data_IF_269071186755
#
_entry.id   IF_269071186755
#
_cell.length_a   1.000
_cell.length_b   1.000
_cell.length_c   1.000
_cell.angle_alpha   90.00
_cell.angle_beta   90.00
_cell.angle_gamma   90.00
#
_symmetry.space_group_name_H-M   'P 1'
#
loop_
_entity.id
_entity.type
_entity.pdbx_description
1 polymer ?
#
# COMPACT_ATOMS: atom_id res chain seq x y z
N UNK A 1 17.08 -3.13 -3.77
CA UNK A 1 16.38 -2.31 -3.41
C UNK A 1 16.36 -0.93 -3.57
N UNK A 2 15.66 -0.09 -4.95
CA UNK A 2 15.70 1.40 -4.86
C UNK A 2 15.67 2.51 -3.84
N UNK A 3 16.46 3.77 -3.56
CA UNK A 3 16.35 4.24 -2.11
C UNK A 3 14.83 4.92 -2.38
N UNK A 4 14.43 5.62 -3.81
CA UNK A 4 13.47 5.70 -3.81
C UNK A 4 11.60 5.05 -3.58
N UNK A 5 12.02 3.92 -3.40
CA UNK A 5 10.99 2.86 -2.78
C UNK A 5 11.06 2.72 -1.30
N UNK A 6 12.20 2.75 -0.76
CA UNK A 6 12.71 2.82 1.13
C UNK A 6 11.79 4.03 0.78
N UNK A 7 11.63 5.54 0.99
CA UNK A 7 11.64 6.81 0.66
C UNK A 7 10.37 6.85 1.08
N UNK A 8 9.57 6.28 -0.38
CA UNK A 8 7.80 6.36 -0.36
C UNK A 8 7.27 5.24 0.01
N UNK A 9 8.01 4.26 1.56
CA UNK A 9 7.65 3.16 2.12
C UNK A 9 7.77 3.71 3.58
N UNK A 10 8.52 4.98 3.77
CA UNK A 10 8.86 5.57 5.29
C UNK A 10 7.60 6.54 5.04
N UNK A 11 7.35 7.51 4.04
CA UNK A 11 6.52 8.69 3.96
C UNK A 11 4.82 7.78 4.04
N UNK A 12 4.59 7.06 3.37
CA UNK A 12 3.39 6.37 3.54
C UNK A 12 3.18 5.48 4.83
N UNK A 13 4.02 5.02 5.59
CA UNK A 13 4.03 4.10 6.92
C UNK A 13 3.30 5.47 7.86
N UNK A 14 4.67 7.13 7.71
CA UNK A 14 3.96 8.09 8.66
C UNK A 14 2.65 8.64 8.32
N UNK A 15 1.89 8.65 7.20
CA UNK A 15 0.96 9.20 6.69
C UNK A 15 0.01 8.26 7.37
N UNK A 16 -0.20 6.91 7.49
CA UNK A 16 -0.73 5.84 8.00
C UNK A 16 -0.77 6.29 9.10
N UNK A 17 0.57 6.20 10.19
CA UNK A 17 0.49 6.20 11.38
C UNK A 17 -0.26 7.67 11.72
N UNK A 18 -0.38 8.82 10.75
CA UNK A 18 -1.10 10.09 11.04
C UNK A 18 -2.53 10.03 11.51
N UNK A 19 -3.00 9.25 10.55
CA UNK A 19 -4.44 9.18 9.87
C UNK A 19 -4.87 8.33 11.49
N UNK A 20 -4.37 7.31 11.42
CA UNK A 20 -4.66 6.18 12.67
C UNK A 20 -4.72 7.35 13.94
N UNK A 21 -3.52 7.50 14.21
CA UNK A 21 -3.72 8.31 15.58
C UNK A 21 -4.63 9.23 15.42
N UNK A 22 -5.15 9.98 14.61
CA UNK A 22 -6.48 10.72 14.39
C UNK A 22 -7.69 10.38 14.90
N UNK A 23 -7.67 8.76 14.61
CA UNK A 23 -9.09 7.84 15.14
C UNK A 23 -8.95 8.07 16.66
N UNK A 24 -7.59 7.90 17.49
CA UNK A 24 -7.17 7.63 19.12
C UNK A 24 -7.34 8.84 19.36
N UNK A 25 -6.93 10.17 18.93
CA UNK A 25 -6.43 11.14 19.23
C UNK A 25 -7.32 12.45 18.67
N UNK A 26 -8.58 12.48 18.31
CA UNK A 26 -9.39 13.77 17.51
C UNK A 26 -8.45 14.88 17.51
N UNK A 27 -8.29 15.54 16.36
CA UNK A 27 -7.62 17.06 15.44
C UNK A 27 -8.60 17.58 16.52
N UNK A 28 -8.48 18.70 17.23
CA UNK A 28 -9.37 19.60 17.62
C UNK A 28 -10.09 20.54 16.54
N UNK A 29 -11.31 20.87 16.41
CA UNK A 29 -11.82 21.54 15.32
C UNK A 29 -12.53 21.11 14.15
N UNK A 30 -12.14 21.86 12.78
CA UNK A 30 -12.37 21.21 11.54
C UNK A 30 -11.65 20.15 10.83
N UNK A 31 -10.78 19.78 11.97
CA UNK A 31 -9.50 18.38 11.31
C UNK A 31 -9.98 17.34 11.34
N UNK A 32 -11.14 16.83 12.29
CA UNK A 32 -11.37 15.56 12.52
C UNK A 32 -12.10 15.22 11.58
N UNK A 33 -13.34 15.59 10.70
CA UNK A 33 -14.03 14.88 9.63
C UNK A 33 -13.33 15.08 8.32
N UNK A 34 -12.17 16.27 8.26
CA UNK A 34 -11.64 16.20 7.03
C UNK A 34 -10.34 15.31 6.53
N UNK A 35 -9.69 14.73 8.00
CA UNK A 35 -8.79 13.30 8.22
C UNK A 35 -9.56 11.94 8.04
N UNK A 36 -10.72 11.94 8.57
CA UNK A 36 -11.45 10.96 8.21
C UNK A 36 -12.11 10.50 6.54
N UNK A 37 -12.26 11.42 6.52
CA UNK A 37 -12.94 11.51 4.93
C UNK A 37 -11.70 11.18 3.89
N UNK A 38 -10.56 12.08 4.58
CA UNK A 38 -8.68 11.49 3.29
C UNK A 38 -8.92 10.10 3.98
N UNK A 39 -8.93 9.90 5.28
CA UNK A 39 -8.56 8.28 5.40
C UNK A 39 -9.64 7.39 4.67
N UNK A 40 -10.74 7.76 4.23
CA UNK A 40 -11.51 6.60 3.80
C UNK A 40 -11.05 6.68 2.37
N UNK A 41 -11.15 8.20 1.65
CA UNK A 41 -11.05 8.22 0.37
C UNK A 41 -9.23 7.11 0.36
N UNK A 42 -8.25 7.51 1.23
CA UNK A 42 -6.99 6.80 0.39
C UNK A 42 -7.72 5.18 0.96
N UNK A 43 -8.26 4.45 2.06
CA UNK A 43 -7.93 3.17 2.03
C UNK A 43 -9.04 2.88 0.68
N UNK A 44 -10.04 3.47 0.08
CA UNK A 44 -10.79 3.38 -0.65
C UNK A 44 -9.55 2.75 -2.12
N UNK A 45 -8.98 4.04 -2.68
CA UNK A 45 -7.82 4.29 -3.38
C UNK A 45 -7.36 2.76 -3.64
N UNK A 46 -6.33 2.89 -2.63
CA UNK A 46 -5.94 1.52 -2.20
C UNK A 46 -6.41 -0.16 -1.99
N UNK A 47 -8.07 -0.12 -1.51
CA UNK A 47 -8.52 -1.42 -2.28
C UNK A 47 -8.91 -1.36 -3.74
N UNK A 48 -9.06 -0.33 -4.47
CA UNK A 48 -9.66 -0.35 -5.98
C UNK A 48 -8.11 -0.63 -6.59
N UNK A 49 -7.25 -0.28 -5.96
CA UNK A 49 -6.02 -0.69 -6.85
C UNK A 49 -5.55 -1.92 -6.33
N UNK A 50 -5.77 -2.27 -4.94
CA UNK A 50 -5.29 -4.04 -4.84
C UNK A 50 -6.09 -4.70 -5.68
N UNK A 51 -7.84 -4.57 -6.06
CA UNK A 51 -8.45 -5.26 -6.75
C UNK A 51 -8.21 -5.09 -8.48
N UNK A 52 -7.78 -3.91 -9.00
CA UNK A 52 -6.88 -4.18 -10.41
C UNK A 52 -6.08 -4.80 -10.10
N UNK A 53 -4.49 -4.47 -9.60
CA UNK A 53 -3.42 -5.51 -9.88
C UNK A 53 -3.86 -6.70 -9.57
N UNK A 54 -5.14 -7.35 -8.86
CA UNK A 54 -5.17 -8.63 -8.35
C UNK A 54 -5.92 -9.37 -9.47
N UNK A 55 -6.91 -8.41 -10.01
CA UNK A 55 -7.52 -9.09 -11.42
C UNK A 55 -6.90 -9.06 -12.92
N UNK A 56 -6.25 -7.63 -12.87
CA UNK A 56 -5.49 -7.81 -14.17
C UNK A 56 -4.26 -8.74 -14.28
N UNK A 57 -3.01 -8.48 -12.95
CA UNK A 57 -1.92 -9.32 -13.06
C UNK A 57 -2.03 -10.72 -12.56
N UNK A 58 -3.18 -10.99 -12.53
CA UNK A 58 -3.13 -12.88 -11.38
C UNK A 58 -2.62 -13.70 -12.08
N UNK A 59 -2.59 -13.69 -13.71
CA UNK A 59 -2.08 -14.67 -14.38
C UNK A 59 -0.62 -14.58 -14.36
N UNK A 60 -0.09 -13.15 -14.33
CA UNK A 60 1.79 -12.90 -15.26
C UNK A 60 2.58 -12.98 -14.19
N UNK A 61 1.65 -12.90 -12.66
CA UNK A 61 2.67 -12.94 -11.37
C UNK A 61 2.51 -13.66 -10.26
N UNK A 62 3.42 -14.41 -9.86
CA UNK A 62 2.97 -15.39 -8.51
C UNK A 62 2.99 -14.39 -7.42
N UNK A 63 1.71 -14.63 -7.46
CA UNK A 63 1.06 -13.97 -5.62
C UNK A 63 1.72 -14.48 -4.43
N UNK A 64 1.99 -14.17 -3.66
CA UNK A 64 2.17 -14.46 -2.30
C UNK A 64 0.89 -13.43 -1.11
N UNK A 65 0.80 -14.62 -0.09
CA UNK A 65 0.08 -13.90 0.80
C UNK A 65 0.34 -12.28 1.51
N UNK A 66 1.87 -12.29 1.35
CA UNK A 66 2.69 -11.27 1.76
C UNK A 66 2.50 -9.74 0.98
N UNK A 67 1.86 -10.15 -0.36
CA UNK A 67 2.41 -8.98 -1.30
C UNK A 67 0.98 -8.44 -1.30
N UNK A 68 -0.65 -8.90 -1.03
CA UNK A 68 -1.44 -7.96 -0.46
C UNK A 68 -1.27 -7.06 0.27
N UNK A 69 -0.64 -7.22 1.51
CA UNK A 69 -0.67 -5.97 2.52
C UNK A 69 0.63 -5.06 1.66
N UNK A 70 1.65 -5.94 1.41
CA UNK A 70 2.65 -4.46 0.80
C UNK A 70 1.79 -3.44 -0.38
N UNK A 71 0.98 -3.90 -1.20
CA UNK A 71 -0.20 -3.20 -2.19
C UNK A 71 -1.03 -2.26 -1.30
N UNK A 72 -2.00 -3.16 -0.50
CA UNK A 72 -2.98 -2.23 1.06
C UNK A 72 -2.08 -0.82 1.47
N UNK A 73 -1.14 -1.27 2.41
CA UNK A 73 -0.31 0.03 3.14
C UNK A 73 0.43 0.65 1.88
N UNK A 74 1.03 0.34 0.81
CA UNK A 74 2.25 1.10 0.26
C UNK A 74 1.89 1.58 -1.26
N UNK A 75 0.79 0.86 -1.78
CA UNK A 75 -0.33 1.33 -2.94
C UNK A 75 1.17 1.15 -4.09
N UNK A 76 1.01 1.97 -4.85
CA UNK A 76 1.68 1.53 -6.14
C UNK A 76 3.32 0.85 -6.12
N UNK A 77 4.28 1.69 -4.99
CA UNK A 77 4.99 1.15 -4.02
C UNK A 77 5.26 -0.38 -4.41
N UNK A 78 4.13 -1.14 -3.45
CA UNK A 78 4.49 -2.18 -2.92
C UNK A 78 4.09 -3.26 -4.22
N UNK A 79 3.46 -2.73 -5.14
CA UNK A 79 3.61 -3.02 -6.09
C UNK A 79 4.67 -3.32 -7.03
N UNK A 80 5.68 -2.15 -7.39
CA UNK A 80 6.40 -1.90 -7.82
C UNK A 80 8.13 -3.07 -7.20
N UNK A 81 7.75 -3.07 -5.64
CA UNK A 81 8.37 -3.70 -5.32
C UNK A 81 8.35 -5.67 -5.40
N UNK A 82 6.57 -5.73 -5.75
CA UNK A 82 6.60 -7.11 -6.16
C UNK A 82 7.01 -7.35 -7.48
N UNK A 83 6.39 -6.55 -8.48
CA UNK A 83 7.27 -6.90 -9.47
C UNK A 83 9.09 -7.25 -9.48
N UNK A 84 9.37 -6.21 -9.28
CA UNK A 84 11.13 -6.31 -9.06
C UNK A 84 11.70 -7.57 -8.32
N UNK A 85 10.72 -7.88 -7.57
CA UNK A 85 11.02 -9.71 -7.09
C UNK A 85 10.57 -10.92 -7.51
N UNK A 86 9.77 -10.34 -8.89
CA UNK A 86 9.39 -11.78 -9.38
C UNK A 86 10.39 -12.41 -10.06
N UNK A 87 11.84 -11.36 -10.52
CA UNK A 87 12.53 -12.45 -11.13
C UNK A 87 13.16 -13.43 -10.31
N UNK A 88 13.58 -12.82 -8.94
CA UNK A 88 14.33 -13.77 -7.83
C UNK A 88 13.21 -15.17 -7.66
N UNK A 89 11.57 -14.64 -7.66
CA UNK A 89 10.99 -15.78 -7.05
C UNK A 89 11.21 -16.83 -8.59
N UNK A 90 10.80 -16.87 -9.46
CA UNK A 90 10.96 -17.76 -10.99
C UNK A 90 12.25 -18.66 -10.74
N UNK A 91 13.27 -18.32 -10.60
CA UNK A 91 14.27 -19.20 -10.30
C UNK A 91 14.55 -20.27 -9.26
N UNK A 92 13.44 -19.68 -8.01
CA UNK A 92 13.38 -20.87 -6.67
C UNK A 92 12.53 -21.87 -6.78
N UNK A 93 11.70 -22.01 -8.10
CA UNK A 93 11.35 -23.13 -8.50
C UNK A 93 11.71 -23.91 -9.51
N UNK A 94 12.60 -23.76 -9.85
CA UNK A 94 13.69 -24.65 -11.29
C UNK A 94 14.63 -25.33 -10.18
#
# INVERSE_FOLDING_TARGET
MSALVWVGRLAFAVIWGAMLANIVWPFPGKGFPLFLILLFVLVALHLLQLLMFTTVYREHIQWRRGDFWQIFLFGVIGWLAIVQAQPGRKKQHD
#
